data_IF_081954521617
#
_entry.id   IF_081954521617
#
_cell.length_a   1.000
_cell.length_b   1.000
_cell.length_c   1.000
_cell.angle_alpha   90.00
_cell.angle_beta   90.00
_cell.angle_gamma   90.00
#
_symmetry.space_group_name_H-M   'P 1'
#
loop_
_entity.id
_entity.type
_entity.pdbx_description
1 polymer ?
#
# COMPACT_ATOMS: atom_id res chain seq x y z
N UNK A 1 -0.23 -9.78 0.22
CA UNK A 1 0.64 -8.78 0.60
C UNK A 1 -0.62 -7.93 0.63
N UNK A 2 -0.13 -7.07 1.91
CA UNK A 2 -0.84 -6.03 2.42
C UNK A 2 -1.15 -4.64 1.10
N UNK A 3 -1.76 -4.27 -0.04
CA UNK A 3 -1.90 -2.92 -0.76
C UNK A 3 -2.24 -1.92 -0.21
N UNK A 4 -1.48 -0.77 0.08
CA UNK A 4 -2.26 0.21 0.47
C UNK A 4 -2.94 1.27 -0.61
N UNK A 5 -4.19 1.55 -0.85
CA UNK A 5 -4.54 2.70 -1.55
C UNK A 5 -5.23 3.52 -1.04
N UNK A 6 -5.55 4.80 -1.88
CA UNK A 6 -6.37 6.00 -1.62
C UNK A 6 -7.52 5.95 -2.78
N UNK A 7 -8.42 6.97 -2.46
CA UNK A 7 -9.36 6.92 -3.62
C UNK A 7 -9.81 8.30 -3.12
N UNK A 8 -10.86 8.81 -5.23
CA UNK A 8 -12.03 10.59 -4.68
C UNK A 8 -13.12 9.12 -5.06
N UNK A 9 -14.25 9.78 -4.46
CA UNK A 9 -15.42 8.71 -4.99
C UNK A 9 -16.33 10.13 -5.20
N UNK A 10 -17.37 9.51 -6.53
CA UNK A 10 -18.22 10.86 -6.84
C UNK A 10 -19.34 10.20 -6.59
N UNK A 11 -20.61 10.96 -6.05
CA UNK A 11 -21.79 10.25 -5.68
C UNK A 11 -22.57 10.60 -7.47
N UNK A 12 -23.65 9.72 -7.56
CA UNK A 12 -24.46 9.97 -9.07
C UNK A 12 -25.27 11.48 -8.30
N UNK A 13 -24.92 12.20 -7.54
CA UNK A 13 -25.41 13.92 -7.23
C UNK A 13 -24.78 14.65 -8.16
N UNK A 14 -23.10 14.00 -8.01
CA UNK A 14 -22.13 14.90 -9.34
C UNK A 14 -21.38 15.22 -7.93
N UNK A 15 -21.89 14.77 -6.38
CA UNK A 15 -20.68 15.15 -6.14
C UNK A 15 -19.49 14.48 -5.57
N UNK A 16 -18.10 15.27 -5.62
CA UNK A 16 -17.19 14.79 -5.77
C UNK A 16 -16.41 14.90 -4.52
N UNK A 17 -15.55 13.88 -3.69
CA UNK A 17 -14.82 13.88 -2.90
C UNK A 17 -13.32 13.51 -2.49
N UNK A 18 -12.10 13.98 -2.68
CA UNK A 18 -10.92 13.30 -2.76
C UNK A 18 -11.33 13.25 -1.26
N UNK A 19 -10.65 11.56 -1.07
CA UNK A 19 -10.28 10.77 -0.24
C UNK A 19 -8.60 10.76 -0.10
N UNK A 20 -7.90 10.96 -0.31
CA UNK A 20 -6.22 10.75 -0.78
C UNK A 20 -5.84 10.21 0.48
N UNK A 21 -6.15 11.39 1.53
CA UNK A 21 -5.63 11.46 3.03
C UNK A 21 -6.45 9.79 3.63
N UNK A 22 -7.15 8.81 3.44
CA UNK A 22 -7.64 8.33 3.97
C UNK A 22 -7.03 6.81 3.12
N UNK A 23 -6.53 6.13 3.78
CA UNK A 23 -5.56 4.75 3.22
C UNK A 23 -6.30 3.55 3.66
N UNK A 24 -6.80 2.95 2.31
CA UNK A 24 -7.48 1.55 3.01
C UNK A 24 -6.49 0.38 2.46
N UNK A 25 -6.49 -0.67 2.95
CA UNK A 25 -5.61 -1.73 2.02
C UNK A 25 -6.57 -3.01 2.05
N UNK A 26 -5.94 -3.56 1.18
CA UNK A 26 -6.60 -4.66 0.79
C UNK A 26 -5.69 -5.83 0.77
N UNK A 27 -5.78 -7.32 0.63
CA UNK A 27 -4.47 -7.82 0.17
C UNK A 27 -4.82 -8.80 -0.95
N UNK A 28 -3.58 -8.72 -1.75
CA UNK A 28 -3.17 -8.71 -3.06
C UNK A 28 -1.87 -10.03 -3.01
N UNK A 29 -2.28 -10.60 -4.41
CA UNK A 29 -1.03 -11.44 -4.93
C UNK A 29 0.29 -10.40 -5.34
N UNK A 30 1.24 -11.31 -5.17
CA UNK A 30 3.07 -10.17 -5.57
C UNK A 30 2.79 -10.15 -6.92
N UNK A 31 1.97 -10.93 -7.72
CA UNK A 31 1.92 -10.01 -9.50
C UNK A 31 1.37 -9.15 -9.37
N UNK A 32 -0.33 -9.14 -8.84
CA UNK A 32 -0.58 -7.59 -9.05
C UNK A 32 -0.47 -6.97 -8.63
N UNK A 33 0.55 -6.81 -7.55
CA UNK A 33 1.16 -5.39 -6.90
C UNK A 33 1.71 -5.59 -7.86
N UNK A 34 3.02 -6.29 -8.71
CA UNK A 34 3.94 -5.77 -9.91
C UNK A 34 3.18 -4.89 -10.81
N UNK A 35 1.70 -5.78 -11.44
CA UNK A 35 1.30 -4.98 -12.63
C UNK A 35 0.79 -3.61 -12.21
N UNK A 36 0.21 -3.59 -11.09
CA UNK A 36 -0.24 -2.48 -10.33
C UNK A 36 0.68 -0.80 -10.66
N UNK A 37 2.00 -1.79 -9.76
CA UNK A 37 2.89 -0.60 -9.66
C UNK A 37 3.81 -0.38 -11.42
N UNK A 38 3.38 -1.40 -12.17
CA UNK A 38 4.46 -1.45 -13.90
C UNK A 38 3.33 -0.36 -14.42
N UNK A 39 1.69 -0.52 -14.05
CA UNK A 39 0.99 0.58 -14.51
C UNK A 39 1.24 2.15 -14.31
N UNK A 40 1.02 2.05 -12.94
CA UNK A 40 0.99 3.15 -12.48
C UNK A 40 2.62 4.02 -12.89
N UNK A 41 3.61 3.59 -12.72
CA UNK A 41 4.49 3.94 -13.39
C UNK A 41 4.95 4.77 -14.55
N UNK A 42 3.91 3.91 -15.14
CA UNK A 42 3.60 4.71 -17.13
C UNK A 42 2.31 5.14 -16.76
N UNK A 43 2.08 6.02 -15.95
CA UNK A 43 1.17 6.82 -15.50
C UNK A 43 -0.25 6.45 -16.31
N UNK A 44 -0.27 5.01 -16.04
CA UNK A 44 -2.28 4.15 -16.16
C UNK A 44 -2.99 4.77 -14.94
N UNK A 45 -4.00 4.82 -14.91
CA UNK A 45 -5.01 5.27 -13.94
C UNK A 45 -5.20 3.38 -13.38
N UNK A 46 -5.04 2.83 -12.09
CA UNK A 46 -5.21 1.94 -11.61
C UNK A 46 -6.59 1.09 -12.21
N UNK A 47 -7.61 1.72 -12.74
CA UNK A 47 -8.85 0.92 -13.03
C UNK A 47 -8.40 0.72 -14.78
N UNK A 48 -7.79 1.24 -15.37
CA UNK A 48 -7.33 1.10 -16.24
C UNK A 48 -5.62 -0.07 -16.90
N UNK A 49 -5.86 -0.68 -16.09
CA UNK A 49 -4.51 -1.90 -15.96
C UNK A 49 -5.44 -3.18 -16.29
N UNK A 50 -4.56 -3.98 -17.19
CA UNK A 50 -4.97 -4.96 -17.05
C UNK A 50 -5.00 -6.66 -16.53
N UNK A 51 -5.52 -7.43 -16.16
CA UNK A 51 -5.69 -8.50 -15.34
C UNK A 51 -5.37 -8.29 -13.94
N UNK A 52 -6.25 -6.87 -13.71
CA UNK A 52 -6.55 -6.99 -12.02
C UNK A 52 -7.48 -6.85 -11.59
N UNK A 53 -8.82 -7.25 -12.52
CA UNK A 53 -10.06 -7.05 -12.32
C UNK A 53 -10.83 -7.01 -10.81
N UNK A 54 -10.34 -8.78 -10.32
CA UNK A 54 -10.63 -9.00 -8.73
C UNK A 54 -10.21 -7.89 -7.51
N UNK A 55 -8.65 -7.49 -8.18
CA UNK A 55 -8.29 -6.69 -6.66
C UNK A 55 -9.33 -4.76 -6.78
N UNK A 56 -9.96 -4.66 -8.29
CA UNK A 56 -10.54 -3.96 -8.08
C UNK A 56 -11.78 -3.73 -7.99
N UNK A 57 -12.47 -5.09 -7.52
CA UNK A 57 -13.96 -5.11 -6.67
C UNK A 57 -13.79 -5.42 -5.66
N UNK A 58 -12.39 -6.02 -4.97
CA UNK A 58 -12.36 -5.86 -3.32
C UNK A 58 -11.71 -4.40 -2.89
N UNK A 59 -11.58 -3.67 -3.84
CA UNK A 59 -10.59 -2.57 -3.62
C UNK A 59 -12.25 -1.14 -3.46
N UNK A 60 -13.50 -1.67 -4.88
CA UNK A 60 -14.64 -1.10 -4.39
C UNK A 60 -15.68 -1.64 -3.51
N UNK A 61 -15.66 -2.77 -2.90
CA UNK A 61 -16.07 -3.17 -1.95
C UNK A 61 -15.83 -2.63 -0.61
N UNK A 62 -14.30 -2.81 -0.60
CA UNK A 62 -13.59 -1.98 0.65
C UNK A 62 -14.50 -0.17 1.15
N UNK A 63 -14.43 0.21 -0.45
CA UNK A 63 -14.97 1.56 -0.28
C UNK A 63 -15.79 1.96 -0.09
N UNK A 64 -17.16 1.31 -0.65
CA UNK A 64 -18.51 0.77 -0.28
C UNK A 64 -18.52 1.16 1.35
N UNK A 65 -17.87 -0.30 1.83
CA UNK A 65 -18.42 -0.56 2.85
C UNK A 65 -17.77 0.50 3.84
N UNK A 66 -16.37 1.12 3.40
CA UNK A 66 -16.25 2.39 4.86
C UNK A 66 -17.11 3.36 3.99
N UNK A 67 -17.71 4.06 3.29
CA UNK A 67 -18.60 5.11 2.92
C UNK A 67 -19.78 4.86 3.90
N UNK A 68 -20.06 3.80 4.20
CA UNK A 68 -21.12 4.16 5.28
C UNK A 68 -21.02 4.32 6.58
N UNK A 69 -19.89 4.49 7.12
CA UNK A 69 -19.05 4.97 8.10
C UNK A 69 -18.37 5.97 8.04
N UNK A 70 -19.13 7.16 6.87
CA UNK A 70 -18.05 8.38 6.83
C UNK A 70 -19.61 9.26 6.63
N UNK A 71 -19.71 10.79 7.15
CA UNK A 71 -20.13 11.77 6.36
C UNK A 71 -19.27 11.87 5.26
N UNK A 72 -19.79 12.83 4.49
CA UNK A 72 -19.58 13.76 3.09
C UNK A 72 -18.25 14.67 3.48
N UNK A 73 -18.56 15.48 4.67
CA UNK A 73 -17.66 16.25 5.16
C UNK A 73 -16.41 15.16 5.31
N UNK A 74 -15.87 13.93 5.60
CA UNK A 74 -15.05 12.71 6.03
C UNK A 74 -14.93 12.55 7.55
N UNK A 75 -15.62 13.35 7.93
CA UNK A 75 -15.88 13.06 9.58
C UNK A 75 -16.38 11.50 9.56
N UNK A 76 -15.93 10.68 10.60
CA UNK A 76 -16.17 9.08 10.94
C UNK A 76 -17.54 9.22 11.99
N UNK A 77 -18.14 8.38 11.62
CA UNK A 77 -19.81 7.71 11.90
C UNK A 77 -19.57 6.34 12.93
N UNK A 78 -20.16 6.68 14.28
CA UNK A 78 -20.34 5.46 15.51
C UNK A 78 -21.05 4.56 15.09
N UNK A 79 -22.46 5.03 13.83
CA UNK A 79 -23.08 3.52 13.56
C UNK A 79 -23.10 4.18 11.84
N UNK A 80 -23.34 2.81 10.91
CA UNK A 80 -23.20 3.31 9.48
C UNK A 80 -24.74 3.76 8.99
N UNK A 81 -24.20 4.11 7.83
CA UNK A 81 -25.82 4.46 6.92
C UNK A 81 -26.62 3.40 6.83
N UNK A 82 -28.09 3.65 7.30
CA UNK A 82 -29.07 2.67 6.67
C UNK A 82 -28.84 2.38 5.50
N UNK A 83 -28.78 3.37 4.11
CA UNK A 83 -29.08 3.30 3.06
C UNK A 83 -27.82 3.44 2.68
N UNK A 84 -27.12 2.66 1.26
CA UNK A 84 -25.78 3.11 0.86
C UNK A 84 -25.89 4.15 0.02
N UNK A 85 -24.96 5.41 -0.21
CA UNK A 85 -24.95 6.16 -1.18
C UNK A 85 -24.66 5.71 -2.69
N UNK A 86 -25.33 5.96 -3.59
CA UNK A 86 -25.23 6.15 -4.66
C UNK A 86 -24.06 6.40 -5.37
N UNK A 87 -22.91 5.46 -6.03
CA UNK A 87 -21.70 5.65 -6.42
C UNK A 87 -21.56 5.42 -8.11
N UNK A 88 -21.06 7.04 -8.60
CA UNK A 88 -21.36 7.31 -10.04
C UNK A 88 -19.69 6.30 -10.74
N UNK A 89 -18.55 7.05 -9.51
CA UNK A 89 -17.51 6.39 -10.32
C UNK A 89 -16.59 6.50 -8.91
N UNK A 90 -15.48 5.21 -8.93
CA UNK A 90 -14.18 5.43 -7.75
C UNK A 90 -13.44 5.35 -8.74
N UNK A 91 -12.25 6.49 -8.49
CA UNK A 91 -10.43 6.58 -8.97
C UNK A 91 -9.93 5.78 -7.75
N UNK A 92 -9.10 5.03 -7.93
CA UNK A 92 -7.92 4.60 -6.74
C UNK A 92 -6.39 5.14 -7.33
N UNK A 93 -5.61 5.51 -6.50
CA UNK A 93 -4.42 5.98 -6.43
C UNK A 93 -3.59 5.30 -5.62
N UNK A 94 -2.04 4.99 -5.60
CA UNK A 94 -1.26 4.74 -4.81
C UNK A 94 -0.86 6.01 -3.57
N UNK A 95 -0.87 5.87 -2.64
CA UNK A 95 0.03 6.57 -1.49
C UNK A 95 0.93 7.83 -1.89
N UNK A 96 0.56 8.77 -1.70
CA UNK A 96 1.71 9.92 -2.51
C UNK A 96 3.46 9.28 -1.62
N UNK A 97 3.76 8.92 -1.02
CA UNK A 97 4.87 8.58 -0.10
C UNK A 97 5.08 7.45 -1.07
N UNK A 98 4.41 6.32 -1.43
CA UNK A 98 4.62 4.96 -2.22
C UNK A 98 5.77 5.44 -3.45
N UNK A 99 4.02 6.06 -4.02
CA UNK A 99 4.72 6.59 -5.26
C UNK A 99 6.19 7.31 -5.54
N UNK A 100 5.92 8.29 -4.79
CA UNK A 100 7.72 8.99 -4.68
C UNK A 100 8.49 7.99 -4.41
N UNK A 101 8.53 7.03 -3.44
CA UNK A 101 9.30 6.50 -3.69
C UNK A 101 9.41 5.68 -4.40
N UNK A 102 8.84 4.74 -4.86
CA UNK A 102 9.06 3.98 -6.19
C UNK A 102 9.93 4.72 -7.36
N UNK A 103 9.34 5.88 -7.78
CA UNK A 103 10.29 6.68 -8.61
C UNK A 103 11.52 7.10 -8.51
N UNK A 104 12.06 7.20 -6.84
CA UNK A 104 13.19 6.96 -6.83
C UNK A 104 14.37 5.55 -6.81
N UNK A 105 13.55 4.51 -6.90
CA UNK A 105 13.92 3.92 -7.04
C UNK A 105 14.97 3.63 -8.29
N UNK A 106 15.88 3.29 -8.35
CA UNK A 106 16.91 3.05 -9.66
C UNK A 106 16.39 2.02 -10.59
N UNK A 107 15.93 0.99 -10.31
CA UNK A 107 15.31 -0.84 -11.12
C UNK A 107 13.72 -0.73 -9.64
N UNK A 108 12.97 -0.16 -10.23
CA UNK A 108 11.70 -0.81 -9.45
C UNK A 108 11.24 -2.10 -9.43
N UNK A 109 10.61 -2.02 -10.49
CA UNK A 109 9.68 -3.44 -11.16
C UNK A 109 11.16 -4.91 -10.74
N UNK A 110 12.21 -4.43 -11.11
CA UNK A 110 13.29 -5.61 -10.95
C UNK A 110 13.61 -5.80 -9.53
N UNK A 111 13.21 -4.90 -8.68
CA UNK A 111 13.69 -4.72 -7.18
C UNK A 111 12.72 -5.29 -6.49
N UNK A 112 11.26 -5.64 -7.20
CA UNK A 112 10.43 -6.28 -7.03
C UNK A 112 10.14 -8.09 -6.89
N UNK A 113 11.04 -8.30 -7.66
CA UNK A 113 11.40 -9.29 -8.85
C UNK A 113 11.97 -10.53 -7.60
N UNK A 114 13.05 -9.67 -6.67
CA UNK A 114 13.61 -10.25 -6.01
C UNK A 114 13.27 -10.85 -5.27
N UNK A 115 13.96 -12.25 -4.36
CA UNK A 115 13.30 -13.17 -3.81
C UNK A 115 13.37 -12.33 -2.26
N UNK A 116 12.71 -12.95 -1.49
CA UNK A 116 12.78 -12.19 0.17
C UNK A 116 14.32 -13.29 0.57
N UNK A 117 14.98 -12.09 0.98
CA UNK A 117 16.04 -12.45 2.32
C UNK A 117 16.04 -12.55 3.59
N UNK A 118 16.25 -13.29 4.34
CA UNK A 118 16.55 -13.12 5.55
C UNK A 118 17.72 -13.57 5.75
N UNK A 119 18.19 -12.91 7.30
CA UNK A 119 19.44 -12.96 8.21
C UNK A 119 19.29 -12.98 9.05
N UNK A 120 19.70 -13.30 10.40
CA UNK A 120 19.79 -13.17 11.49
C UNK A 120 21.30 -13.10 12.09
N UNK A 121 21.69 -12.14 12.72
CA UNK A 121 22.89 -11.94 13.55
C UNK A 121 22.90 -12.44 14.23
N UNK A 122 23.45 -13.60 15.14
CA UNK A 122 23.44 -13.51 17.02
C UNK A 122 24.35 -12.70 17.81
N UNK A 123 24.23 -12.31 18.62
CA UNK A 123 25.54 -11.55 19.34
C UNK A 123 25.80 -12.12 20.44
N UNK A 124 26.85 -12.24 21.49
CA UNK A 124 27.55 -13.14 22.47
C UNK A 124 26.54 -13.21 23.78
N UNK A 125 25.79 -12.20 24.03
CA UNK A 125 24.61 -12.43 25.01
C UNK A 125 23.49 -13.14 24.85
N UNK A 126 23.73 -13.84 23.62
CA UNK A 126 22.22 -14.48 23.07
C UNK A 126 21.49 -13.73 22.37
N UNK A 127 21.38 -12.59 22.19
CA UNK A 127 20.49 -11.64 21.67
C UNK A 127 20.81 -11.74 20.21
N UNK A 128 19.63 -11.11 19.41
CA UNK A 128 19.97 -11.23 18.28
C UNK A 128 19.42 -9.96 17.21
N UNK A 129 19.99 -9.64 16.07
CA UNK A 129 19.07 -9.07 14.89
C UNK A 129 18.78 -9.39 13.71
N UNK A 130 17.42 -9.77 13.41
CA UNK A 130 17.16 -10.39 12.33
C UNK A 130 16.57 -8.89 11.09
N UNK A 131 17.19 -9.27 10.18
CA UNK A 131 17.47 -8.77 8.69
C UNK A 131 16.29 -9.47 7.43
N UNK A 132 15.45 -8.38 7.02
CA UNK A 132 14.50 -9.30 6.36
C UNK A 132 14.33 -8.24 5.14
N UNK A 133 14.96 -8.67 3.79
CA UNK A 133 15.03 -7.60 2.61
C UNK A 133 13.98 -8.46 2.10
N UNK A 134 13.01 -7.11 1.19
CA UNK A 134 11.77 -7.29 0.88
C UNK A 134 11.24 -6.57 0.15
N UNK A 135 10.49 -6.43 -1.35
CA UNK A 135 10.14 -5.18 -2.19
C UNK A 135 11.22 -3.95 -1.87
N UNK A 136 12.39 -3.74 -2.35
CA UNK A 136 13.49 -2.84 -1.92
C UNK A 136 13.36 -1.95 -0.55
N UNK A 137 12.61 -2.47 0.74
CA UNK A 137 13.28 -2.34 1.55
C UNK A 137 13.54 -3.32 2.76
N UNK A 138 14.70 -3.36 3.68
CA UNK A 138 15.04 -3.81 4.57
C UNK A 138 14.45 -3.09 6.23
N UNK A 139 13.86 -4.60 6.21
CA UNK A 139 13.24 -4.44 7.97
C UNK A 139 14.44 -4.69 8.77
N UNK A 140 14.92 -4.05 9.90
CA UNK A 140 15.69 -4.82 11.31
C UNK A 140 14.45 -4.87 12.11
N UNK A 141 14.72 -6.17 12.78
CA UNK A 141 14.05 -6.36 14.21
C UNK A 141 15.15 -6.64 14.83
N UNK A 142 15.50 -6.01 16.31
CA UNK A 142 16.22 -6.18 17.33
C UNK A 142 15.45 -7.35 18.32
N UNK A 143 15.93 -8.35 19.01
CA UNK A 143 15.50 -9.20 19.80
C UNK A 143 15.30 -8.74 21.41
N UNK A 144 16.20 -7.38 21.50
CA UNK A 144 16.01 -6.64 22.88
C UNK A 144 15.02 -5.35 22.79
N UNK A 145 14.17 -5.54 21.67
CA UNK A 145 13.32 -4.39 21.60
C UNK A 145 11.97 -5.26 21.36
N UNK A 146 10.90 -5.15 22.05
CA UNK A 146 9.99 -6.01 21.75
C UNK A 146 9.06 -4.57 20.93
N UNK A 147 8.23 -5.53 19.70
CA UNK A 147 7.49 -4.71 19.48
C UNK A 147 7.65 -3.47 18.29
N UNK A 148 9.26 -3.38 18.22
CA UNK A 148 9.89 -2.81 17.62
C UNK A 148 10.41 -3.26 15.66
N UNK A 149 10.33 -2.36 14.69
CA UNK A 149 10.53 -2.71 13.60
C UNK A 149 10.84 -1.46 12.78
N UNK A 150 12.59 -1.14 12.93
CA UNK A 150 12.81 -0.76 11.75
C UNK A 150 12.78 -0.77 10.41
N UNK A 151 12.13 0.24 9.28
CA UNK A 151 12.23 -0.28 7.74
C UNK A 151 12.79 1.35 7.27
N UNK A 152 13.81 0.18 6.16
CA UNK A 152 14.44 1.07 5.50
C UNK A 152 14.52 0.74 4.18
N UNK A 153 14.99 1.74 3.19
CA UNK A 153 15.34 1.69 1.95
C UNK A 153 16.20 0.91 1.22
N UNK A 154 16.30 -0.09 1.07
CA UNK A 154 17.28 -1.37 0.63
C UNK A 154 18.87 -0.28 -0.14
N UNK A 155 18.68 0.59 -0.98
CA UNK A 155 19.71 1.29 -1.41
C UNK A 155 20.29 2.14 -0.25
N UNK A 156 19.52 2.81 0.49
CA UNK A 156 19.63 3.54 1.41
C UNK A 156 20.61 3.10 2.77
N UNK A 157 19.96 1.37 2.96
CA UNK A 157 20.91 0.68 3.95
C UNK A 157 22.34 0.26 3.53
N UNK A 158 21.68 -0.54 1.68
CA UNK A 158 23.52 -0.69 1.59
C UNK A 158 24.51 0.40 1.76
N UNK A 159 24.16 1.48 0.93
CA UNK A 159 25.08 2.83 1.44
C UNK A 159 25.77 3.19 3.13
N UNK A 160 25.08 2.34 3.79
CA UNK A 160 25.56 2.52 5.35
C UNK A 160 26.65 1.15 5.89
N UNK A 161 26.00 0.46 5.34
CA UNK A 161 27.50 -0.71 5.34
C UNK A 161 28.62 -1.05 4.47
N UNK A 162 28.32 -0.34 3.21
CA UNK A 162 29.47 -0.39 2.29
C UNK A 162 30.31 0.94 2.44
#
# INVERSE_FOLDING_TARGET
MNFNYCYKITYESGETYDRRRNELSVEISKEDYKKIITGVLQERSIDQIEGISDVIDKMTENVEFADRFMNKNGSLRKTPLKKKRAISKLEFFIPEYEYRRLKKMKNPIETLERPVEHMTVYRNDGSSVTLTAENGRVSIVDSREKNVRHIIEADHFISKIL
#
